data_IF_493341590122
#
_entry.id   IF_493341590122
#
_cell.length_a   1.000
_cell.length_b   1.000
_cell.length_c   1.000
_cell.angle_alpha   90.00
_cell.angle_beta   90.00
_cell.angle_gamma   90.00
#
_symmetry.space_group_name_H-M   'P 1'
#
loop_
_entity.id
_entity.type
_entity.pdbx_description
1 polymer ?
#
# COMPACT_ATOMS: atom_id res chain seq x y z
N UNK A 1 -12.49 16.90 30.80
CA UNK A 1 -11.91 16.09 29.68
C UNK A 1 -12.37 14.59 29.32
N UNK A 2 -12.10 14.57 27.77
CA UNK A 2 -12.11 13.49 27.05
C UNK A 2 -11.02 13.38 26.08
N UNK A 3 -10.99 11.27 26.29
CA UNK A 3 -9.78 10.75 25.35
C UNK A 3 -10.49 10.20 24.59
N UNK A 4 -10.43 9.82 23.15
CA UNK A 4 -11.06 9.39 21.84
C UNK A 4 -9.67 8.34 21.86
N UNK A 5 -9.38 7.18 21.77
CA UNK A 5 -8.36 6.15 21.13
C UNK A 5 -9.03 5.30 20.12
N UNK A 6 -8.38 5.69 18.95
CA UNK A 6 -8.72 5.78 17.58
C UNK A 6 -7.39 5.09 16.86
N UNK A 7 -6.64 4.37 17.13
CA UNK A 7 -5.55 3.25 16.44
C UNK A 7 -6.19 3.08 15.32
N UNK A 8 -6.82 1.74 16.04
CA UNK A 8 -7.24 1.17 14.43
C UNK A 8 -6.25 -0.23 14.39
N UNK A 9 -6.49 -1.11 13.35
CA UNK A 9 -5.74 -2.48 13.52
C UNK A 9 -4.21 -2.24 12.65
N UNK A 10 -4.29 -1.11 12.11
CA UNK A 10 -3.29 -1.22 11.21
C UNK A 10 -1.99 -0.18 11.53
N UNK A 11 -1.49 0.17 12.94
CA UNK A 11 -0.45 0.69 13.63
C UNK A 11 0.97 0.36 13.56
N UNK A 12 0.82 -1.31 13.38
CA UNK A 12 2.03 -2.03 13.43
C UNK A 12 2.32 -2.98 12.41
N UNK A 13 3.59 -2.37 11.86
CA UNK A 13 4.25 -3.03 10.75
C UNK A 13 4.31 -4.43 10.46
N UNK A 14 4.07 -5.25 9.66
CA UNK A 14 3.73 -6.15 9.25
C UNK A 14 4.90 -6.17 8.08
N UNK A 15 6.03 -6.82 8.04
CA UNK A 15 6.99 -7.59 6.84
C UNK A 15 6.78 -8.81 6.51
N UNK A 16 6.22 -9.55 5.96
CA UNK A 16 6.74 -10.27 5.63
C UNK A 16 8.08 -11.60 5.56
N UNK A 17 7.94 -12.88 6.13
CA UNK A 17 9.24 -13.56 6.03
C UNK A 17 10.36 -13.77 4.94
N UNK A 18 9.33 -13.60 4.09
CA UNK A 18 10.74 -13.70 2.73
C UNK A 18 11.35 -12.38 2.43
N UNK A 19 11.28 -11.53 3.69
CA UNK A 19 12.08 -9.94 3.21
C UNK A 19 13.82 -10.67 3.99
N UNK A 20 14.05 -11.31 4.68
CA UNK A 20 14.70 -11.90 5.57
C UNK A 20 15.86 -12.76 4.92
N UNK A 21 15.35 -13.44 3.38
CA UNK A 21 15.88 -14.20 2.22
C UNK A 21 16.66 -12.94 1.39
N UNK A 22 16.59 -11.68 1.36
CA UNK A 22 17.40 -10.43 0.75
C UNK A 22 18.70 -10.42 1.23
N UNK A 23 19.26 -9.99 -0.21
CA UNK A 23 20.55 -9.87 0.60
C UNK A 23 20.75 -8.29 0.97
N UNK A 24 21.67 -8.01 1.82
CA UNK A 24 21.83 -7.11 2.92
C UNK A 24 22.00 -5.39 1.81
N UNK A 25 22.20 -5.70 0.39
CA UNK A 25 22.76 -4.98 -0.79
C UNK A 25 21.33 -4.30 -0.65
N UNK A 26 20.42 -4.68 -0.60
CA UNK A 26 18.62 -4.38 -0.90
C UNK A 26 18.43 -3.37 0.16
N UNK A 27 18.08 -1.85 0.11
CA UNK A 27 17.42 -1.54 0.93
C UNK A 27 16.17 -1.52 1.19
N UNK A 28 15.67 -1.84 2.06
CA UNK A 28 14.12 -2.34 2.89
C UNK A 28 13.68 -1.51 3.41
N UNK A 29 12.27 -0.82 3.09
CA UNK A 29 11.23 -0.42 3.62
C UNK A 29 9.92 -0.58 3.63
N UNK A 30 9.28 -0.79 5.23
CA UNK A 30 7.81 -0.54 4.80
C UNK A 30 7.01 0.60 4.75
N UNK A 31 5.80 0.76 3.97
CA UNK A 31 4.89 1.45 3.44
C UNK A 31 4.71 2.73 4.49
N UNK A 32 4.61 2.73 6.11
CA UNK A 32 4.81 3.30 6.69
C UNK A 32 6.00 4.24 7.38
N UNK A 33 7.01 3.98 6.66
CA UNK A 33 8.49 4.88 6.39
C UNK A 33 8.53 5.47 4.98
N UNK A 34 8.19 5.01 4.02
CA UNK A 34 8.16 5.61 2.96
C UNK A 34 7.68 7.77 3.20
N UNK A 35 8.33 7.77 2.43
CA UNK A 35 7.73 9.88 2.36
C UNK A 35 8.38 10.26 1.12
N UNK A 36 8.94 9.99 0.01
CA UNK A 36 9.13 10.60 -1.27
C UNK A 36 9.58 9.58 -2.03
N UNK A 37 9.92 9.81 -3.44
CA UNK A 37 10.69 9.25 -4.23
C UNK A 37 11.89 9.69 -4.12
N UNK A 38 12.07 10.62 -3.62
CA UNK A 38 13.14 11.41 -3.28
C UNK A 38 14.26 11.22 -1.83
N UNK A 39 13.41 10.46 -1.36
CA UNK A 39 14.14 9.79 -0.09
C UNK A 39 14.58 8.82 -0.09
N UNK A 40 14.54 7.74 -1.52
CA UNK A 40 15.00 6.66 -1.51
C UNK A 40 16.47 6.51 -2.70
N UNK A 41 17.35 6.02 -2.15
CA UNK A 41 18.53 5.58 -2.76
C UNK A 41 18.31 5.67 -4.30
N UNK A 42 19.29 5.64 -5.68
CA UNK A 42 19.09 5.70 -6.74
C UNK A 42 18.38 3.79 -7.30
N UNK A 43 18.06 4.15 -8.63
CA UNK A 43 17.27 2.84 -9.09
C UNK A 43 16.05 1.90 -9.11
N UNK A 44 15.55 1.18 -9.59
CA UNK A 44 14.92 0.47 -9.57
C UNK A 44 14.13 -0.04 -8.72
N UNK A 45 13.07 0.40 -8.19
CA UNK A 45 12.07 0.25 -6.96
C UNK A 45 10.85 -1.15 -7.15
N UNK A 46 11.06 -2.43 -6.65
CA UNK A 46 9.88 -3.02 -6.41
C UNK A 46 8.95 -2.92 -4.73
N UNK A 47 7.82 -2.33 -5.41
CA UNK A 47 6.87 -2.36 -4.97
C UNK A 47 6.31 -3.45 -4.44
N UNK A 48 6.00 -4.62 -3.27
CA UNK A 48 5.40 -5.64 -2.76
C UNK A 48 3.72 -5.44 -2.30
N UNK A 49 3.26 -5.82 -2.94
CA UNK A 49 1.37 -5.37 -2.55
C UNK A 49 0.61 -4.69 -3.35
N UNK A 50 -0.48 -4.75 -3.70
CA UNK A 50 -1.05 -3.71 -4.53
C UNK A 50 -2.35 -3.49 -3.96
N UNK A 51 -2.55 -3.61 -2.35
CA UNK A 51 -3.29 -2.39 -1.59
C UNK A 51 -3.29 -1.28 -1.50
N UNK A 52 -3.89 -0.07 -1.17
CA UNK A 52 -3.97 1.27 -1.26
C UNK A 52 -2.66 1.64 -1.42
N UNK A 53 -2.09 1.58 -0.83
CA UNK A 53 -0.49 2.12 0.07
C UNK A 53 0.34 1.41 -0.83
N UNK A 54 0.14 0.30 -1.01
CA UNK A 54 1.00 -0.43 -3.04
C UNK A 54 0.64 0.41 -3.99
N UNK A 55 -0.56 0.75 -4.17
CA UNK A 55 -0.93 1.19 -5.55
C UNK A 55 -0.20 3.24 -5.53
N UNK A 56 -0.96 3.65 -4.19
CA UNK A 56 -0.43 4.89 -4.20
C UNK A 56 1.42 5.25 -4.53
N UNK A 57 2.26 4.45 -3.67
CA UNK A 57 3.72 4.62 -3.89
C UNK A 57 3.84 4.38 -5.14
N UNK A 58 3.60 2.60 -5.95
CA UNK A 58 3.82 2.93 -7.06
C UNK A 58 3.95 3.67 -8.07
N UNK A 59 2.27 4.60 -7.99
CA UNK A 59 1.88 5.64 -9.13
C UNK A 59 3.12 6.44 -8.41
N UNK A 60 3.23 7.20 -7.18
CA UNK A 60 4.25 8.49 -7.35
C UNK A 60 5.37 8.00 -7.44
N UNK A 61 6.25 7.34 -7.05
CA UNK A 61 7.47 6.29 -7.87
C UNK A 61 7.45 6.65 -9.07
N UNK A 62 6.24 6.02 -10.26
CA UNK A 62 6.44 6.37 -11.64
C UNK A 62 6.36 7.55 -11.98
N UNK A 63 4.82 8.57 -11.40
CA UNK A 63 5.00 10.16 -12.04
C UNK A 63 6.74 10.73 -11.59
N UNK A 64 7.50 10.34 -10.64
CA UNK A 64 8.89 10.37 -10.59
C UNK A 64 9.77 9.88 -11.44
N UNK A 65 9.23 9.73 -12.85
CA UNK A 65 10.55 9.00 -13.61
C UNK A 65 11.28 7.81 -13.10
N UNK A 66 10.70 7.21 -11.62
CA UNK A 66 11.89 5.81 -11.39
C UNK A 66 11.18 4.47 -12.11
N UNK A 67 12.08 3.82 -12.13
CA UNK A 67 11.47 2.16 -12.54
C UNK A 67 10.76 1.35 -11.81
N UNK A 68 9.55 1.05 -11.72
CA UNK A 68 8.38 0.87 -10.49
C UNK A 68 8.43 -0.66 -11.54
N UNK A 69 8.36 -1.59 -10.24
CA UNK A 69 7.81 -3.15 -10.72
C UNK A 69 6.55 -2.77 -9.12
N UNK A 70 5.58 -3.65 -9.95
CA UNK A 70 4.75 -3.89 -8.59
C UNK A 70 4.39 -5.52 -8.81
N UNK A 71 4.42 -6.15 -7.65
CA UNK A 71 4.02 -7.47 -7.19
C UNK A 71 2.92 -6.99 -6.70
N UNK A 72 1.93 -8.22 -6.99
CA UNK A 72 0.71 -8.29 -6.94
C UNK A 72 0.70 -9.18 -6.23
N UNK A 73 -0.42 -9.86 -5.25
CA UNK A 73 -1.29 -11.43 -4.84
C UNK A 73 -2.23 -11.36 -5.22
N UNK A 74 -2.70 -12.23 -5.19
CA UNK A 74 -4.23 -13.10 -5.55
C UNK A 74 -5.76 -12.09 -5.59
N UNK A 75 -5.31 -11.09 -4.60
CA UNK A 75 -5.99 -10.30 -4.31
C UNK A 75 -7.33 -9.40 -5.54
N UNK A 76 -8.65 -9.62 -5.57
CA UNK A 76 -9.24 -9.17 -6.54
C UNK A 76 -9.41 -7.79 -6.73
N UNK A 77 -9.67 -7.60 -8.07
CA UNK A 77 -9.24 -6.01 -8.43
C UNK A 77 -11.14 -5.12 -8.23
N UNK A 78 -10.92 -4.51 -7.19
CA UNK A 78 -12.15 -3.68 -7.68
C UNK A 78 -12.41 -1.91 -7.81
N UNK A 79 -13.16 -2.04 -8.83
CA UNK A 79 -12.87 -0.68 -9.65
C UNK A 79 -13.52 0.36 -8.01
N UNK A 80 -13.18 1.72 -8.01
CA UNK A 80 -13.90 2.34 -7.10
C UNK A 80 -15.15 3.05 -7.57
N UNK A 81 -15.32 3.47 -8.82
CA UNK A 81 -17.21 3.29 -9.39
C UNK A 81 -17.06 2.46 -10.19
N UNK A 82 -18.47 1.98 -10.03
CA UNK A 82 -19.43 0.50 -10.17
C UNK A 82 -20.55 1.29 -10.85
N UNK A 83 -21.53 1.73 -12.00
CA UNK A 83 -22.57 1.87 -12.39
C UNK A 83 -22.98 2.86 -11.39
N UNK A 84 -21.88 4.50 -11.64
CA UNK A 84 -22.26 5.14 -11.36
C UNK A 84 -22.18 5.59 -9.60
N UNK A 85 -21.99 5.02 -8.95
CA UNK A 85 -21.99 4.63 -7.36
C UNK A 85 -20.24 4.05 -7.01
N UNK A 86 -19.82 4.90 -5.69
CA UNK A 86 -18.45 4.39 -5.05
C UNK A 86 -18.22 2.85 -4.67
N UNK A 87 -17.61 2.22 -4.79
CA UNK A 87 -17.73 0.93 -4.21
C UNK A 87 -17.15 0.72 -2.55
N UNK A 88 -17.45 1.70 -2.14
CA UNK A 88 -17.56 1.77 -0.68
C UNK A 88 -19.34 1.77 0.07
N UNK A 89 -20.02 2.88 -1.17
CA UNK A 89 -21.69 2.89 -0.89
C UNK A 89 -21.89 1.22 -0.99
N UNK A 90 -21.52 0.72 -2.43
CA UNK A 90 -22.43 -0.61 -2.18
C UNK A 90 -21.88 -1.74 -0.96
N UNK A 91 -20.72 -1.39 -0.82
CA UNK A 91 -20.28 -2.72 0.22
C UNK A 91 -20.99 -2.20 1.49
N UNK A 92 -21.43 -1.01 1.95
CA UNK A 92 -21.85 -0.23 3.01
C UNK A 92 -23.75 -0.98 2.98
N UNK A 93 -23.97 -0.95 1.56
CA UNK A 93 -25.30 -1.38 1.38
C UNK A 93 -25.91 -2.84 1.27
N UNK A 94 -24.96 -3.84 1.09
CA UNK A 94 -24.59 -5.12 1.48
C UNK A 94 -24.12 -5.62 2.72
N UNK A 95 -24.49 -4.85 3.97
CA UNK A 95 -24.20 -4.85 5.14
C UNK A 95 -22.22 -5.86 5.63
N UNK A 96 -21.59 -5.09 4.30
CA UNK A 96 -20.21 -5.68 4.61
C UNK A 96 -19.76 -4.87 6.08
N UNK A 97 -20.03 -3.75 6.50
CA UNK A 97 -19.09 -3.64 7.60
C UNK A 97 -20.06 -3.52 9.10
N UNK A 98 -21.16 -4.23 8.97
CA UNK A 98 -22.02 -5.06 10.09
C UNK A 98 -21.29 -5.52 11.11
#
# INVERSE_FOLDING_TARGET
>A
DHVVVASGGYHTPIVPRMAERLPDSIVQLHSAEYRSPAALPDGPVLVVGSGQSGAQIAEDLHLAGRKVFLATGDAPRCARFYRGKDVVDWLAEMGYYE
#
